data_IF_854776920559
#
_entry.id   IF_854776920559
#
_cell.length_a   1.000
_cell.length_b   1.000
_cell.length_c   1.000
_cell.angle_alpha   90.00
_cell.angle_beta   90.00
_cell.angle_gamma   90.00
#
_symmetry.space_group_name_H-M   'P 1'
#
loop_
_entity.id
_entity.type
_entity.pdbx_description
1 polymer ?
#
# COMPACT_ATOMS: atom_id res chain seq x y z
N UNK A 1 6.74 4.91 -13.32
CA UNK A 1 6.87 2.98 -13.69
C UNK A 1 6.03 2.69 -14.86
N UNK A 2 6.78 1.70 -15.49
CA UNK A 2 6.08 0.85 -16.95
C UNK A 2 5.86 -0.78 -16.71
N UNK A 3 4.42 -0.53 -16.82
CA UNK A 3 4.27 -2.36 -17.25
C UNK A 3 5.49 -3.21 -17.55
N UNK A 4 5.55 -4.49 -16.77
CA UNK A 4 6.42 -5.12 -17.51
C UNK A 4 5.83 -6.40 -18.47
N UNK A 5 6.18 -6.28 -19.68
CA UNK A 5 5.74 -6.74 -21.15
C UNK A 5 4.35 -6.87 -21.18
N UNK A 6 3.88 -8.35 -21.63
CA UNK A 6 1.99 -8.11 -21.73
C UNK A 6 1.41 -8.54 -21.06
N UNK A 7 1.72 -9.17 -19.51
CA UNK A 7 1.56 -9.78 -18.68
C UNK A 7 1.39 -8.80 -16.94
N UNK A 8 2.01 -7.88 -17.08
CA UNK A 8 2.63 -6.93 -16.11
C UNK A 8 1.13 -6.50 -15.11
N UNK A 9 -0.21 -5.57 -16.58
CA UNK A 9 -1.40 -5.52 -16.26
C UNK A 9 -1.67 -6.96 -15.27
N UNK A 10 -1.72 -8.14 -15.94
CA UNK A 10 -2.33 -9.08 -14.74
C UNK A 10 -1.72 -9.46 -13.39
N UNK A 11 -0.67 -9.09 -13.64
CA UNK A 11 0.11 -9.72 -12.84
C UNK A 11 -0.44 -8.44 -11.54
N UNK A 12 -0.27 -7.20 -12.27
CA UNK A 12 -1.14 -6.24 -10.75
C UNK A 12 -2.07 -6.32 -10.57
N UNK A 13 -3.37 -6.74 -11.40
CA UNK A 13 -4.74 -6.98 -11.13
C UNK A 13 -4.86 -7.97 -10.14
N UNK A 14 -4.30 -9.21 -10.30
CA UNK A 14 -3.97 -10.42 -9.56
C UNK A 14 -3.54 -9.62 -7.97
N UNK A 15 -2.42 -8.97 -8.18
CA UNK A 15 -2.27 -8.93 -6.75
C UNK A 15 -2.66 -8.17 -5.63
N UNK A 16 -3.47 -7.12 -6.85
CA UNK A 16 -4.45 -6.08 -6.11
C UNK A 16 -5.79 -6.53 -5.42
N UNK A 17 -6.62 -7.77 -6.29
CA UNK A 17 -7.41 -8.66 -6.04
C UNK A 17 -7.08 -9.65 -4.45
N UNK A 18 -5.80 -9.89 -4.37
CA UNK A 18 -5.37 -10.78 -3.05
C UNK A 18 -5.90 -10.37 -1.80
N UNK A 19 -6.35 -8.98 -1.14
CA UNK A 19 -6.76 -8.63 -0.13
C UNK A 19 -9.00 -8.97 0.34
N UNK A 20 -9.20 -9.20 -1.07
CA UNK A 20 -11.19 -9.78 -0.96
C UNK A 20 -10.83 -11.20 -0.64
N UNK A 21 -10.01 -12.16 -0.96
CA UNK A 21 -10.03 -13.39 -0.83
C UNK A 21 -10.09 -13.90 1.10
N UNK A 22 -10.94 -14.38 1.65
CA UNK A 22 -11.15 -14.32 3.11
C UNK A 22 -10.57 -15.34 3.60
N UNK A 23 -9.13 -16.16 3.77
CA UNK A 23 -8.25 -16.57 3.98
C UNK A 23 -7.24 -15.18 4.60
N UNK A 24 -7.45 -14.26 4.12
CA UNK A 24 -6.47 -13.05 4.85
C UNK A 24 -7.21 -12.42 5.66
N UNK A 25 -7.27 -12.74 7.22
CA UNK A 25 -7.80 -12.59 8.27
C UNK A 25 -7.61 -10.54 8.32
N UNK A 26 -8.03 -9.94 8.71
CA UNK A 26 -8.28 -8.44 9.30
C UNK A 26 -7.30 -7.86 7.96
N UNK A 27 -6.88 -6.37 8.96
CA UNK A 27 -6.25 -5.34 8.23
C UNK A 27 -4.35 -5.77 8.04
N UNK A 28 -4.07 -6.40 8.86
CA UNK A 28 -2.45 -6.94 9.01
C UNK A 28 -2.43 -8.17 7.89
N UNK A 29 -3.59 -8.89 7.73
CA UNK A 29 -3.09 -10.03 6.60
C UNK A 29 -3.69 -9.49 5.31
N UNK A 30 -4.36 -8.94 5.00
CA UNK A 30 -4.96 -8.09 4.32
C UNK A 30 -3.62 -7.60 3.12
N UNK A 31 -3.36 -6.30 4.23
CA UNK A 31 -1.90 -5.81 3.70
C UNK A 31 -0.71 -6.77 3.06
N UNK A 32 -0.88 -7.46 4.33
CA UNK A 32 0.55 -8.45 4.08
C UNK A 32 0.28 -9.05 3.02
N UNK A 33 -0.69 -9.78 2.48
CA UNK A 33 -0.80 -10.18 0.73
C UNK A 33 -0.70 -9.29 0.14
N UNK A 34 -1.31 -7.86 -0.15
CA UNK A 34 -1.35 -7.33 -0.93
C UNK A 34 0.53 -6.89 -1.41
N UNK A 35 1.10 -6.57 -0.50
CA UNK A 35 2.25 -6.43 -0.74
C UNK A 35 3.63 -7.57 -0.72
N UNK A 36 2.72 -8.78 -0.27
CA UNK A 36 3.99 -9.95 -0.83
C UNK A 36 3.30 -10.17 -1.87
N UNK A 37 2.31 -10.39 -2.73
CA UNK A 37 2.07 -10.04 -4.26
C UNK A 37 2.26 -9.51 -5.05
N UNK A 38 2.63 -8.22 -4.57
CA UNK A 38 2.76 -7.15 -5.36
C UNK A 38 4.23 -7.49 -5.44
N UNK A 39 5.35 -7.38 -4.50
CA UNK A 39 6.51 -7.67 -4.62
C UNK A 39 6.93 -8.62 -5.14
N UNK A 40 6.25 -9.99 -5.03
CA UNK A 40 6.84 -11.24 -6.18
C UNK A 40 6.31 -11.43 -7.29
N UNK A 41 4.98 -10.30 -7.85
CA UNK A 41 4.45 -10.63 -8.85
C UNK A 41 4.91 -9.82 -10.24
N UNK A 42 5.76 -9.15 -9.52
CA UNK A 42 6.81 -7.81 -10.36
C UNK A 42 6.49 -7.64 -11.95
N UNK A 43 4.99 -6.64 -11.65
CA UNK A 43 3.96 -6.09 -12.29
C UNK A 43 4.90 -4.72 -13.14
N UNK A 44 5.70 -4.50 -12.46
CA UNK A 44 6.59 -3.22 -13.50
C UNK A 44 8.14 -3.72 -14.16
N UNK A 45 8.26 -2.93 -14.70
CA UNK A 45 9.90 -3.41 -15.05
C UNK A 45 10.81 -2.97 -14.22
N UNK A 46 10.35 -1.62 -13.26
CA UNK A 46 11.20 -1.29 -12.08
C UNK A 46 10.51 -0.81 -10.77
N UNK A 47 11.02 -0.79 -9.83
CA UNK A 47 10.64 -0.06 -8.61
C UNK A 47 9.03 -1.13 -7.94
N UNK A 48 9.12 -2.30 -8.58
CA UNK A 48 8.07 -3.46 -7.64
C UNK A 48 8.25 -3.16 -6.09
N UNK A 49 9.31 -2.87 -5.06
CA UNK A 49 9.43 -3.04 -4.18
C UNK A 49 8.51 -1.29 -3.28
N UNK A 50 9.12 -0.58 -4.01
CA UNK A 50 8.33 0.60 -3.59
C UNK A 50 7.03 0.62 -3.72
N UNK A 51 6.07 0.22 -4.54
CA UNK A 51 4.80 0.21 -5.29
C UNK A 51 4.56 -0.62 -4.22
N UNK A 52 5.01 -2.10 -4.13
CA UNK A 52 4.06 -2.91 -2.82
C UNK A 52 4.33 -2.02 -1.52
N UNK A 53 5.43 -1.75 -1.13
CA UNK A 53 5.19 -0.82 0.06
C UNK A 53 4.51 0.28 0.18
N UNK A 54 4.55 0.54 -0.70
CA UNK A 54 3.30 1.95 -0.97
C UNK A 54 1.60 1.67 -1.02
N UNK A 55 1.38 0.41 -1.65
CA UNK A 55 0.30 -0.20 -1.61
C UNK A 55 -0.54 -0.55 -0.13
N UNK A 56 0.72 -1.42 0.50
CA UNK A 56 0.45 -1.60 1.64
C UNK A 56 0.40 -0.74 2.67
N UNK A 57 1.26 0.46 2.56
CA UNK A 57 0.77 1.72 3.52
C UNK A 57 -0.72 2.59 3.58
N UNK A 58 -0.72 2.29 2.07
CA UNK A 58 -2.13 3.02 1.58
C UNK A 58 -3.53 2.09 1.94
N UNK A 59 -3.46 0.99 1.75
CA UNK A 59 -4.33 0.09 2.20
C UNK A 59 -4.48 0.06 3.54
N UNK A 60 -3.57 0.03 4.78
CA UNK A 60 -3.78 -0.07 6.16
C UNK A 60 -4.33 1.63 6.07
N UNK A 61 -3.97 2.71 5.51
CA UNK A 61 -4.02 3.73 6.09
C UNK A 61 -5.70 4.13 5.59
N UNK A 62 -6.15 2.86 4.66
CA UNK A 62 -7.97 3.25 3.90
C UNK A 62 -8.50 2.30 4.76
N UNK A 63 -8.30 1.64 5.54
CA UNK A 63 -8.72 0.64 6.45
C UNK A 63 -8.49 1.12 7.94
N UNK A 64 -8.28 2.43 7.90
CA UNK A 64 -8.65 3.34 9.33
C UNK A 64 -7.27 2.71 10.05
N UNK A 65 -6.32 2.68 9.87
CA UNK A 65 -5.21 1.52 10.47
C UNK A 65 -3.93 2.99 10.59
N UNK A 66 -3.28 3.02 10.80
CA UNK A 66 -1.79 3.74 11.08
C UNK A 66 -0.51 2.46 11.14
N UNK A 67 0.42 2.40 10.83
CA UNK A 67 1.71 1.65 10.86
C UNK A 67 2.79 1.92 11.97
N UNK A 68 2.88 1.78 13.19
CA UNK A 68 4.25 2.11 13.97
C UNK A 68 5.51 1.33 13.57
N UNK A 69 6.03 1.39 12.40
CA UNK A 69 7.73 1.50 11.64
C UNK A 69 8.46 2.19 11.67
N UNK A 70 9.73 1.93 11.48
CA UNK A 70 11.13 3.02 11.28
C UNK A 70 10.42 2.87 9.10
N UNK A 71 10.89 3.59 8.33
CA UNK A 71 11.27 3.51 7.26
C UNK A 71 12.20 2.42 6.85
N UNK A 72 13.55 2.29 7.66
CA UNK A 72 14.36 0.67 7.76
C UNK A 72 13.39 -0.08 8.17
N UNK A 73 13.25 -0.70 8.79
CA UNK A 73 12.11 -1.55 9.20
C UNK A 73 10.97 -2.04 8.26
N UNK A 74 10.45 -0.85 7.51
CA UNK A 74 9.40 -1.22 6.25
C UNK A 74 10.28 -1.66 5.43
N UNK A 75 11.49 -1.13 5.06
CA UNK A 75 12.64 -1.55 3.28
C UNK A 75 13.12 -3.23 3.72
N UNK A 76 12.88 -3.40 4.96
CA UNK A 76 13.69 -4.78 5.48
C UNK A 76 12.73 -5.72 5.33
N UNK A 77 11.73 -4.95 5.46
CA UNK A 77 10.26 -6.01 5.08
C UNK A 77 10.54 -6.44 3.51
N UNK A 78 10.51 -5.36 3.16
CA UNK A 78 10.25 -5.67 1.80
C UNK A 78 11.65 -6.33 0.55
N UNK A 79 12.70 -5.92 1.53
CA UNK A 79 13.69 -7.07 1.23
C UNK A 79 13.56 -8.44 1.33
N UNK A 80 13.30 -8.34 2.61
CA UNK A 80 12.78 -10.35 3.06
C UNK A 80 11.89 -10.80 2.38
N UNK A 81 10.52 -10.15 2.33
CA UNK A 81 9.69 -10.64 0.90
C UNK A 81 10.42 -10.96 -0.40
N UNK A 82 11.07 -10.12 -0.85
CA UNK A 82 11.54 -10.09 -2.36
C UNK A 82 12.86 -11.24 -2.48
N UNK A 83 13.56 -11.60 -1.09
CA UNK A 83 14.79 -12.42 -1.23
C UNK A 83 13.98 -14.06 -0.70
N UNK A 84 13.03 -14.00 0.01
CA UNK A 84 12.56 -15.40 0.29
C UNK A 84 12.72 -15.44 2.04
N UNK A 85 13.22 -15.02 2.51
CA UNK A 85 13.87 -15.11 3.93
C UNK A 85 12.29 -14.07 5.06
N UNK A 86 11.73 -13.52 4.26
CA UNK A 86 10.20 -12.85 4.73
C UNK A 86 9.33 -13.80 4.22
N UNK A 87 8.17 -14.67 5.31
CA UNK A 87 6.93 -14.90 4.18
C UNK A 87 6.01 -14.63 4.50
N UNK A 88 4.59 -14.61 4.16
CA UNK A 88 3.91 -13.51 4.30
C UNK A 88 3.09 -13.72 5.54
N UNK A 89 3.21 -14.76 6.23
CA UNK A 89 2.64 -14.85 7.69
C UNK A 89 2.88 -14.27 8.46
N UNK A 90 5.15 -14.70 8.25
CA UNK A 90 5.59 -13.10 9.17
C UNK A 90 5.55 -12.03 8.86
N UNK A 91 5.31 -11.65 7.65
CA UNK A 91 4.60 -9.79 7.30
C UNK A 91 3.69 -9.95 7.81
N UNK A 92 2.65 -10.70 7.87
CA UNK A 92 1.38 -10.58 8.68
C UNK A 92 1.76 -10.44 9.90
N UNK A 93 1.93 -11.04 10.86
CA UNK A 93 2.21 -10.74 12.18
C UNK A 93 3.17 -9.80 12.33
N UNK A 94 4.34 -9.42 11.58
CA UNK A 94 4.81 -7.68 11.79
C UNK A 94 3.79 -7.08 11.86
N UNK A 95 3.16 -6.46 10.61
CA UNK A 95 1.97 -5.66 10.91
C UNK A 95 1.37 -5.67 12.02
N UNK A 96 0.38 -6.89 12.46
CA UNK A 96 -0.49 -7.12 13.19
C UNK A 96 0.28 -6.53 14.42
N UNK A 97 1.35 -6.55 14.74
CA UNK A 97 2.09 -5.76 16.03
C UNK A 97 1.86 -4.45 16.16
N UNK A 98 1.92 -3.78 14.50
CA UNK A 98 2.42 -2.69 14.73
C UNK A 98 1.52 -1.56 14.04
N UNK A 99 0.36 -2.58 13.95
CA UNK A 99 -1.10 -1.50 13.58
C UNK A 99 -1.60 -1.12 14.78
N UNK A 100 -2.05 0.13 14.48
CA UNK A 100 -3.09 0.61 15.68
C UNK A 100 -4.27 1.71 14.81
N UNK A 101 -5.45 1.77 15.31
CA UNK A 101 -6.65 2.34 15.21
C UNK A 101 -6.19 3.56 14.65
N UNK A 102 -6.37 4.69 14.40
CA UNK A 102 -6.23 6.01 13.83
C UNK A 102 -7.38 6.50 14.91
N UNK A 103 -8.73 5.91 14.79
CA UNK A 103 -10.06 6.61 15.18
C UNK A 103 -10.40 7.53 14.52
N UNK A 104 -10.47 7.49 12.94
CA UNK A 104 -11.10 8.26 12.03
C UNK A 104 -11.89 7.57 11.79
N UNK A 105 -13.46 7.95 11.27
CA UNK A 105 -14.40 7.72 10.55
C UNK A 105 -13.70 7.27 9.22
N UNK A 106 -14.54 6.55 8.40
CA UNK A 106 -13.68 6.38 6.81
C UNK A 106 -13.86 7.99 5.73
N UNK A 107 -15.08 8.32 6.24
CA UNK A 107 -15.26 9.49 5.40
C UNK A 107 -14.08 10.86 5.94
N UNK A 108 -13.94 10.96 7.06
CA UNK A 108 -12.94 11.91 7.47
C UNK A 108 -12.09 11.71 6.63
N UNK A 109 -11.05 10.19 6.88
CA UNK A 109 -9.92 9.84 6.37
C UNK A 109 -10.03 9.93 4.53
N UNK A 110 -10.98 9.91 3.79
CA UNK A 110 -11.30 9.87 2.49
C UNK A 110 -10.79 11.47 2.34
N UNK A 111 -11.32 12.66 2.86
CA UNK A 111 -11.38 13.67 3.19
C UNK A 111 -9.99 13.69 3.30
N UNK A 112 -9.45 13.44 4.64
CA UNK A 112 -7.97 13.74 4.30
C UNK A 112 -6.94 13.55 3.33
N UNK A 113 -7.49 12.14 2.79
CA UNK A 113 -6.54 11.49 1.55
C UNK A 113 -6.51 12.82 0.14
N UNK A 114 -8.38 13.25 0.16
CA UNK A 114 -8.53 13.99 -0.85
C UNK A 114 -7.55 15.10 -0.86
N UNK A 115 -7.74 16.40 0.07
CA UNK A 115 -6.59 17.24 0.67
C UNK A 115 -5.30 16.72 0.65
N UNK A 116 -5.09 15.49 1.40
CA UNK A 116 -3.35 15.64 1.14
C UNK A 116 -2.91 15.80 -0.11
N UNK A 117 -3.89 14.92 -1.45
CA UNK A 117 -3.52 14.64 -2.48
C UNK A 117 -3.74 15.90 -3.73
N UNK A 118 -4.21 16.82 -2.99
CA UNK A 118 -4.29 18.47 -3.52
C UNK A 118 -3.48 19.01 -2.78
N UNK A 119 -2.45 18.96 -1.95
CA UNK A 119 -1.31 19.32 -1.38
C UNK A 119 -0.25 18.93 -1.87
N UNK A 120 -0.31 17.59 -2.23
CA UNK A 120 1.08 16.80 -2.95
C UNK A 120 1.04 17.42 -4.56
N UNK A 121 -0.17 17.61 -5.08
CA UNK A 121 0.24 18.01 -6.59
C UNK A 121 0.45 19.74 -6.29
N UNK A 122 0.13 20.06 -5.08
CA UNK A 122 0.29 21.80 -5.43
C UNK A 122 2.12 22.04 -4.93
N UNK A 123 2.72 20.92 -4.22
CA UNK A 123 4.11 21.37 -3.48
C UNK A 123 5.06 21.29 -3.88
N UNK A 124 5.22 21.14 -5.29
CA UNK A 124 6.26 21.40 -6.37
C UNK A 124 7.46 19.97 -6.07
N UNK A 125 8.20 20.42 -4.61
CA UNK A 125 9.76 19.69 -4.42
C UNK A 125 9.11 18.87 -2.64
N UNK A 126 9.59 17.37 -2.57
CA UNK A 126 9.12 16.68 -1.45
C UNK A 126 10.10 17.57 0.06
N UNK A 127 10.97 18.07 -0.26
CA UNK A 127 11.34 19.00 0.99
C UNK A 127 10.94 19.87 2.12
N UNK A 128 9.59 20.22 1.11
CA UNK A 128 9.23 21.34 1.82
C UNK A 128 8.03 20.79 2.71
N UNK A 129 7.64 19.47 2.37
CA UNK A 129 6.79 18.88 3.56
C UNK A 129 7.27 18.12 5.02
N UNK A 130 6.39 18.25 5.65
CA UNK A 130 6.33 17.61 7.18
C UNK A 130 6.86 16.15 6.72
N UNK A 131 7.43 15.57 7.89
CA UNK A 131 8.12 14.32 8.31
C UNK A 131 6.50 13.15 7.78
N UNK A 132 5.22 13.29 7.89
CA UNK A 132 4.45 12.91 7.95
C UNK A 132 3.89 12.57 6.22
N UNK A 133 3.33 13.67 6.06
CA UNK A 133 3.26 14.27 4.88
C UNK A 133 4.12 14.10 3.71
N UNK A 134 5.65 13.81 3.86
CA UNK A 134 7.03 13.53 3.49
C UNK A 134 6.52 11.55 2.77
N UNK A 135 6.39 10.95 4.20
CA UNK A 135 6.08 9.34 4.17
C UNK A 135 4.82 9.17 3.14
N UNK A 136 4.05 9.65 3.06
CA UNK A 136 2.33 9.84 2.00
C UNK A 136 2.86 10.25 1.15
N UNK A 137 3.60 11.20 0.63
CA UNK A 137 4.23 11.82 -0.48
C UNK A 137 4.55 10.92 -1.48
N UNK A 138 5.31 9.79 -0.93
CA UNK A 138 6.30 8.74 -1.86
C UNK A 138 5.08 7.72 -2.16
N UNK A 139 4.10 7.44 -1.39
CA UNK A 139 2.94 6.48 -1.74
C UNK A 139 2.04 6.69 -2.39
N UNK A 140 1.17 7.88 -2.11
CA UNK A 140 -0.03 8.68 -2.93
C UNK A 140 0.35 8.70 -4.51
N UNK A 141 1.17 9.99 -5.17
CA UNK A 141 1.79 10.11 -6.49
C UNK A 141 1.94 8.81 -7.21
N UNK A 142 2.43 7.77 -6.20
CA UNK A 142 2.99 6.61 -7.46
C UNK A 142 1.25 5.76 -7.43
N UNK A 143 0.83 5.21 -6.63
CA UNK A 143 -0.73 5.00 -6.63
C UNK A 143 -1.67 5.59 -7.43
N UNK A 144 -1.57 6.98 -7.22
CA UNK A 144 -2.91 7.95 -7.95
C UNK A 144 -2.31 7.66 -8.98
N UNK A 145 -1.67 7.98 -9.26
CA UNK A 145 -0.58 8.13 -10.89
C UNK A 145 -1.02 6.76 -11.71
N UNK A 146 -0.76 5.85 -10.88
CA UNK A 146 -0.91 4.01 -11.87
C UNK A 146 -1.77 3.60 -11.52
N UNK A 147 -3.28 3.69 -11.08
CA UNK A 147 -3.76 2.76 -9.90
C UNK A 147 -5.19 3.30 -9.91
N UNK A 148 -5.16 4.24 -8.96
CA UNK A 148 -6.59 4.73 -8.39
C UNK A 148 -7.37 5.75 -9.23
N UNK A 149 -7.82 5.28 -11.02
CA UNK A 149 -8.60 5.60 -11.86
C UNK A 149 -9.46 3.91 -12.00
N UNK A 150 -9.10 3.34 -11.69
CA UNK A 150 -10.11 1.59 -11.93
C UNK A 150 -10.83 1.54 -10.91
N UNK A 151 -12.22 1.49 -11.82
CA UNK A 151 -13.39 0.62 -10.67
C UNK A 151 -13.25 -0.25 -9.61
N UNK A 152 -12.38 -1.06 -10.53
CA UNK A 152 -12.14 -2.62 -9.40
C UNK A 152 -11.27 -1.95 -8.13
N UNK A 153 -10.77 -1.14 -7.51
CA UNK A 153 -9.97 -0.91 -6.36
C UNK A 153 -11.35 0.00 -5.57
N UNK A 154 -12.38 0.06 -5.74
CA UNK A 154 -13.30 0.93 -4.90
C UNK A 154 -14.07 -0.74 -4.74
N UNK A 155 -14.11 -1.20 -5.31
CA UNK A 155 -15.06 -2.51 -4.73
C UNK A 155 -14.25 -3.64 -3.14
N UNK A 156 -13.02 -3.47 -3.45
CA UNK A 156 -11.96 -4.31 -2.12
C UNK A 156 -12.07 -3.55 -1.14
N UNK A 157 -12.84 -1.97 -0.94
CA UNK A 157 -12.75 -1.15 0.48
C UNK A 157 -14.28 -1.13 0.89
N UNK A 158 -15.01 -1.92 0.36
CA UNK A 158 -16.74 -1.76 0.60
C UNK A 158 -16.93 -3.24 1.45
N UNK A 159 -15.90 -3.97 1.43
CA UNK A 159 -16.41 -5.42 2.10
C UNK A 159 -15.82 -5.66 3.14
N UNK A 160 -15.82 -4.20 4.06
CA UNK A 160 -14.59 -3.92 4.96
C UNK A 160 -15.66 -3.94 6.85
N UNK A 161 -16.70 -4.38 6.79
CA UNK A 161 -17.32 -4.09 8.07
C UNK A 161 -17.52 -5.74 8.64
#
# INVERSE_FOLDING_TARGET
MRLRGNDGRERLLSALGQPSWPRYRGVAGKAAALHFFLNKGHPFVDGNKRFAVAAMELFIDLNGHGLVASDQEVVDLALGVADGSTTMAESAAFLRQRLFNKGLPNEQLRAWLEDLDTKLRKAGSPETLGAGIRRHRRITSAIVNTVLMSEEWTALFEDGS
#
